data_IF_022945359378
#
_entry.id   IF_022945359378
#
_cell.length_a   1.000
_cell.length_b   1.000
_cell.length_c   1.000
_cell.angle_alpha   90.00
_cell.angle_beta   90.00
_cell.angle_gamma   90.00
#
_symmetry.space_group_name_H-M   'P 1'
#
loop_
_entity.id
_entity.type
_entity.pdbx_description
1 polymer ?
#
# COMPACT_ATOMS: atom_id res chain seq x y z
N UNK A 1 -1.40 35.14 0.55
CA UNK A 1 -2.34 34.72 -0.60
C UNK A 1 -3.93 34.56 0.27
N UNK A 2 -4.91 34.35 -0.88
CA UNK A 2 -6.03 34.88 -0.64
C UNK A 2 -6.67 33.53 0.16
N UNK A 3 -7.81 33.53 1.49
CA UNK A 3 -8.18 32.65 2.11
C UNK A 3 -8.76 31.38 1.66
N UNK A 4 -9.74 31.67 0.62
CA UNK A 4 -10.45 31.05 -0.38
C UNK A 4 -9.67 30.55 -1.48
N UNK A 5 -8.18 30.71 -1.83
CA UNK A 5 -7.46 30.13 -2.30
C UNK A 5 -6.51 28.89 -1.58
N UNK A 6 -6.30 29.24 -0.61
CA UNK A 6 -5.74 28.41 0.19
C UNK A 6 -6.98 26.87 0.45
N UNK A 7 -7.61 27.56 0.79
CA UNK A 7 -8.83 26.57 1.33
C UNK A 7 -8.93 25.25 -0.21
N UNK A 8 -9.26 26.12 -1.34
CA UNK A 8 -8.96 24.94 -2.39
C UNK A 8 -8.24 24.76 -3.15
N UNK A 9 -7.28 24.97 -2.73
CA UNK A 9 -5.74 24.37 -3.13
C UNK A 9 -6.03 22.88 -2.05
N UNK A 10 -6.22 22.88 -0.47
CA UNK A 10 -6.48 22.15 0.65
C UNK A 10 -7.27 20.99 -0.42
N UNK A 11 -8.61 21.42 -0.86
CA UNK A 11 -9.80 20.57 -0.74
C UNK A 11 -9.13 19.15 -2.30
N UNK A 12 -8.30 20.43 -3.11
CA UNK A 12 -7.99 19.91 -4.42
C UNK A 12 -6.66 18.61 -4.06
N UNK A 13 -6.21 18.88 -3.14
CA UNK A 13 -4.98 17.95 -2.39
C UNK A 13 -5.84 16.91 -1.87
N UNK A 14 -6.44 17.31 -0.91
CA UNK A 14 -7.09 15.90 -0.36
C UNK A 14 -7.77 15.22 -1.21
N UNK A 15 -8.67 15.63 -1.81
CA UNK A 15 -9.48 14.87 -3.25
C UNK A 15 -7.80 13.89 -4.06
N UNK A 16 -7.07 14.48 -4.46
CA UNK A 16 -6.40 14.14 -4.66
C UNK A 16 -5.56 12.92 -4.30
N UNK A 17 -4.83 12.92 -3.08
CA UNK A 17 -4.26 12.06 -2.54
C UNK A 17 -5.33 10.80 -1.59
N UNK A 18 -6.71 11.49 -1.45
CA UNK A 18 -7.55 10.44 -1.30
C UNK A 18 -7.69 9.20 -2.56
N UNK A 19 -8.44 10.15 -3.77
CA UNK A 19 -8.21 9.34 -4.80
C UNK A 19 -6.89 7.62 -5.36
N UNK A 20 -5.82 9.00 -4.60
CA UNK A 20 -3.85 8.17 -4.96
C UNK A 20 -4.17 6.31 -4.03
N UNK A 21 -4.77 7.32 -2.98
CA UNK A 21 -4.35 6.10 -1.96
C UNK A 21 -5.46 4.64 -1.93
N UNK A 22 -6.99 5.43 -2.57
CA UNK A 22 -8.29 4.29 -3.33
C UNK A 22 -7.44 3.35 -4.40
N UNK A 23 -6.86 4.11 -5.34
CA UNK A 23 -6.54 3.16 -6.17
C UNK A 23 -5.37 2.37 -6.41
N UNK A 24 -4.56 2.95 -5.14
CA UNK A 24 -3.21 2.31 -4.88
C UNK A 24 -3.47 0.71 -4.01
N UNK A 25 -4.70 0.93 -2.89
CA UNK A 25 -5.36 0.02 -2.28
C UNK A 25 -5.85 -1.09 -3.44
N UNK A 26 -6.38 -0.48 -4.19
CA UNK A 26 -7.17 -1.56 -5.21
C UNK A 26 -5.84 -2.41 -5.93
N UNK A 27 -5.30 -1.72 -6.60
CA UNK A 27 -3.75 -2.48 -7.00
C UNK A 27 -3.15 -3.03 -6.26
N UNK A 28 -3.07 -3.03 -5.13
CA UNK A 28 -2.02 -3.74 -3.55
C UNK A 28 -3.28 -5.32 -3.86
N UNK A 29 -4.39 -4.72 -3.47
CA UNK A 29 -5.45 -6.45 -3.24
C UNK A 29 -5.44 -7.18 -4.06
N UNK A 30 -5.80 -6.31 -6.08
CA UNK A 30 -5.46 -7.25 -7.08
C UNK A 30 -4.27 -7.93 -6.90
N UNK A 31 -3.08 -7.37 -6.70
CA UNK A 31 -1.87 -7.98 -7.09
C UNK A 31 -1.47 -9.12 -6.05
N UNK A 32 -2.02 -9.12 -4.51
CA UNK A 32 -2.14 -9.81 -3.18
C UNK A 32 -2.93 -10.88 -3.90
N UNK A 33 -4.25 -10.90 -4.64
CA UNK A 33 -5.00 -12.34 -4.86
C UNK A 33 -4.51 -12.75 -5.57
N UNK A 34 -3.37 -12.55 -6.99
CA UNK A 34 -2.74 -12.65 -8.43
C UNK A 34 -1.74 -13.89 -7.43
N UNK A 35 -0.77 -13.09 -6.49
CA UNK A 35 0.33 -13.65 -5.76
C UNK A 35 -0.20 -15.10 -5.00
N UNK A 36 -1.67 -14.75 -4.43
CA UNK A 36 -2.41 -16.08 -4.05
C UNK A 36 -2.47 -17.28 -4.91
N UNK A 37 -2.99 -16.86 -5.98
CA UNK A 37 -2.97 -17.61 -6.98
C UNK A 37 -1.93 -18.69 -7.85
N UNK A 38 -1.28 -17.76 -8.19
CA UNK A 38 0.01 -18.07 -8.29
C UNK A 38 1.03 -19.12 -7.42
N UNK A 39 1.06 -18.90 -6.15
CA UNK A 39 1.32 -19.66 -5.58
C UNK A 39 0.57 -21.00 -5.36
N UNK A 40 -0.87 -21.11 -5.38
CA UNK A 40 -1.68 -21.88 -5.12
C UNK A 40 -1.21 -23.64 -6.37
N UNK A 41 -1.31 -22.16 -7.58
CA UNK A 41 -0.83 -23.05 -9.11
C UNK A 41 0.46 -23.88 -8.84
N UNK A 42 1.24 -23.29 -8.53
CA UNK A 42 2.70 -23.75 -8.62
C UNK A 42 2.71 -24.88 -7.40
N UNK A 43 1.75 -24.20 -6.34
CA UNK A 43 1.65 -25.71 -5.61
C UNK A 43 1.28 -27.08 -6.23
N UNK A 44 0.24 -27.10 -6.62
CA UNK A 44 -0.88 -28.20 -8.09
C UNK A 44 0.22 -28.49 -8.54
N UNK A 45 0.99 -27.72 -9.36
CA UNK A 45 1.88 -28.41 -10.68
C UNK A 45 3.15 -29.07 -9.34
N UNK A 46 3.63 -28.32 -8.33
CA UNK A 46 4.72 -29.24 -7.59
C UNK A 46 4.07 -30.67 -7.22
N UNK A 47 3.14 -30.70 -6.43
CA UNK A 47 1.98 -32.13 -6.42
C UNK A 47 1.93 -32.65 -7.15
N UNK A 48 1.37 -32.18 -8.57
CA UNK A 48 1.23 -33.56 -9.50
C UNK A 48 2.79 -33.94 -10.15
N UNK A 49 4.03 -32.75 -10.39
CA UNK A 49 5.40 -33.70 -10.27
C UNK A 49 5.79 -34.54 -9.65
N UNK A 50 5.25 -34.35 -8.08
CA UNK A 50 5.51 -35.69 -7.30
C UNK A 50 4.60 -36.61 -7.32
N UNK A 51 3.24 -37.02 -7.60
CA UNK A 51 2.72 -38.10 -8.02
C UNK A 51 2.88 -38.63 -8.73
N UNK A 52 2.93 -38.15 -10.09
CA UNK A 52 3.62 -38.63 -11.59
C UNK A 52 4.86 -39.50 -11.49
N UNK A 53 5.55 -38.87 -10.62
CA UNK A 53 7.36 -39.29 -11.16
C UNK A 53 8.04 -40.19 -10.63
N UNK A 54 8.08 -41.33 -11.50
CA UNK A 54 8.79 -42.48 -11.12
C UNK A 54 10.02 -42.80 -10.56
N UNK A 55 10.95 -41.85 -9.93
CA UNK A 55 11.83 -41.61 -9.20
C UNK A 55 11.60 -41.00 -7.98
N UNK A 56 12.01 -42.08 -6.97
CA UNK A 56 11.91 -41.25 -5.51
C UNK A 56 12.77 -40.39 -5.15
N UNK A 57 14.12 -40.17 -5.33
CA UNK A 57 14.75 -39.43 -5.19
C UNK A 57 14.29 -37.72 -5.88
N UNK A 58 14.33 -37.82 -6.84
CA UNK A 58 13.49 -36.39 -7.82
C UNK A 58 12.62 -36.29 -6.75
N UNK A 59 11.48 -36.89 -6.62
CA UNK A 59 10.25 -36.61 -5.41
C UNK A 59 10.31 -35.86 -4.63
N UNK A 60 11.47 -36.48 -3.35
CA UNK A 60 11.99 -35.61 -2.14
C UNK A 60 12.53 -34.07 -2.81
N UNK A 61 13.48 -34.56 -3.77
CA UNK A 61 13.64 -33.44 -3.90
C UNK A 61 12.72 -31.97 -4.21
N UNK A 62 11.64 -32.62 -4.88
CA UNK A 62 10.69 -31.30 -5.40
C UNK A 62 9.76 -30.83 -4.13
N UNK A 63 9.84 -32.15 -3.71
CA UNK A 63 9.29 -31.83 -2.59
C UNK A 63 9.90 -30.89 -1.66
N UNK A 64 11.46 -30.70 -1.04
CA UNK A 64 11.92 -29.54 -0.65
C UNK A 64 11.94 -28.40 -1.05
N UNK A 65 11.73 -28.49 -2.57
CA UNK A 65 11.54 -26.76 -3.08
C UNK A 65 10.37 -26.77 -3.56
N UNK A 66 9.63 -27.27 -3.24
CA UNK A 66 7.93 -26.74 -2.73
C UNK A 66 7.70 -26.19 -1.23
N UNK A 67 8.56 -26.60 -0.23
CA UNK A 67 8.47 -26.10 1.08
C UNK A 67 9.56 -24.59 1.10
N UNK A 68 10.49 -25.05 0.47
CA UNK A 68 11.59 -23.41 0.56
C UNK A 68 10.48 -22.93 -0.58
N UNK A 69 9.90 -22.83 -1.42
CA UNK A 69 8.98 -21.76 -2.10
C UNK A 69 7.77 -21.18 -1.36
N UNK A 70 7.30 -22.13 -0.93
CA UNK A 70 6.54 -21.97 -0.16
C UNK A 70 6.73 -20.74 0.96
N UNK A 71 7.88 -21.14 2.16
CA UNK A 71 8.21 -19.90 3.00
C UNK A 71 8.79 -18.62 2.25
N UNK A 72 9.01 -18.87 1.66
CA UNK A 72 9.92 -17.36 0.51
C UNK A 72 8.65 -16.81 0.07
N UNK A 73 7.43 -17.10 -0.76
CA UNK A 73 6.34 -17.11 -0.80
C UNK A 73 5.61 -16.12 0.49
N UNK A 74 5.77 -17.21 1.78
CA UNK A 74 4.84 -16.41 2.98
C UNK A 74 5.93 -15.41 3.41
N UNK A 75 7.27 -15.26 3.37
CA UNK A 75 7.99 -14.43 4.19
C UNK A 75 7.88 -12.90 2.57
N UNK A 76 7.62 -12.64 1.67
CA UNK A 76 7.77 -11.66 0.90
C UNK A 76 6.39 -11.45 0.78
N UNK A 77 4.85 -11.91 1.27
CA UNK A 77 3.78 -11.60 1.49
C UNK A 77 3.65 -10.71 2.43
N UNK A 78 4.39 -11.07 3.88
CA UNK A 78 4.50 -10.52 4.93
C UNK A 78 5.12 -9.05 5.17
N UNK A 79 6.06 -9.41 4.33
CA UNK A 79 6.71 -8.26 3.81
C UNK A 79 6.38 -7.10 3.05
N UNK A 80 5.47 -7.14 1.93
CA UNK A 80 4.58 -6.39 1.62
C UNK A 80 3.76 -5.91 1.95
N UNK A 81 2.98 -6.75 3.07
CA UNK A 81 1.68 -6.42 3.71
C UNK A 81 2.55 -5.08 4.80
N UNK A 82 3.34 -5.62 5.15
CA UNK A 82 4.05 -4.16 6.46
C UNK A 82 4.46 -2.95 5.51
N UNK A 83 5.05 -3.23 4.14
CA UNK A 83 5.35 -2.18 3.29
C UNK A 83 3.93 -1.37 3.04
N UNK A 84 2.93 -1.85 2.60
CA UNK A 84 1.91 -1.31 2.38
C UNK A 84 1.41 -0.65 3.74
N UNK A 85 1.38 -0.93 5.02
CA UNK A 85 0.57 -0.93 5.72
C UNK A 85 1.22 0.89 6.84
N UNK A 86 2.73 0.42 6.60
CA UNK A 86 3.62 1.71 6.75
C UNK A 86 2.91 3.20 5.93
N UNK A 87 3.30 2.68 4.22
CA UNK A 87 2.69 3.40 3.32
C UNK A 87 1.32 4.23 3.24
N UNK A 88 0.29 3.06 3.46
CA UNK A 88 -0.94 3.60 3.74
C UNK A 88 -0.83 4.11 5.45
N UNK A 89 -0.77 3.86 6.76
CA UNK A 89 -0.56 4.69 7.48
C UNK A 89 -0.37 6.42 7.47
N UNK A 90 1.15 6.31 6.76
CA UNK A 90 1.59 7.84 6.57
C UNK A 90 1.26 8.46 5.82
N UNK A 91 0.33 7.66 4.79
CA UNK A 91 -0.66 8.84 3.67
C UNK A 91 -1.94 8.91 4.37
N UNK A 92 -2.62 8.44 5.74
CA UNK A 92 -3.87 8.58 6.54
C UNK A 92 -3.36 9.46 6.84
N UNK A 93 -2.17 9.87 8.02
CA UNK A 93 -1.59 10.54 8.88
C UNK A 93 -1.52 11.83 7.76
N UNK A 94 -1.14 12.02 7.04
CA UNK A 94 -0.98 13.49 5.87
C UNK A 94 -2.49 13.95 5.56
N UNK A 95 -3.50 12.88 5.06
CA UNK A 95 -4.72 13.11 4.77
C UNK A 95 -5.48 14.14 6.66
N UNK A 96 -5.39 13.36 7.13
CA UNK A 96 -5.55 14.17 8.58
C UNK A 96 -5.00 15.17 8.89
N UNK A 97 -3.73 15.66 8.54
CA UNK A 97 -3.00 16.88 8.64
C UNK A 97 -3.83 17.89 7.85
N UNK A 98 -3.84 17.55 6.63
CA UNK A 98 -4.63 18.50 5.57
C UNK A 98 -6.35 18.56 6.02
N UNK A 99 -7.02 17.60 6.59
CA UNK A 99 -8.54 18.05 7.13
C UNK A 99 -8.16 18.81 8.38
N UNK A 100 -6.95 18.60 9.36
CA UNK A 100 -6.86 19.21 10.26
C UNK A 100 -6.66 20.39 10.30
N UNK A 101 -5.64 20.84 9.10
CA UNK A 101 -5.65 22.25 8.74
C UNK A 101 -6.99 23.14 7.94
N UNK A 102 -7.54 22.39 6.71
CA UNK A 102 -9.02 23.43 6.70
C UNK A 102 -9.52 23.77 7.77
N UNK A 103 -9.96 22.92 8.89
CA UNK A 103 -10.83 23.10 10.00
C UNK A 103 -9.90 24.00 10.86
N UNK A 104 -9.16 24.42 11.20
CA UNK A 104 -8.67 25.48 11.39
C UNK A 104 -8.57 26.51 10.67
N UNK A 105 -8.27 26.57 9.59
CA UNK A 105 -9.12 27.47 8.63
C UNK A 105 -10.33 28.24 8.49
N UNK A 106 -11.22 27.41 8.51
CA UNK A 106 -12.55 27.39 8.83
C UNK A 106 -13.06 28.17 10.54
N UNK A 107 -12.25 28.44 11.18
CA UNK A 107 -11.97 28.40 12.28
C UNK A 107 -12.02 30.29 12.28
N UNK A 108 -12.48 31.14 12.97
CA UNK A 108 -12.54 32.87 13.20
C UNK A 108 -11.55 33.18 13.76
N UNK A 109 -10.86 32.85 14.21
CA UNK A 109 -9.29 33.34 14.62
C UNK A 109 -7.89 32.61 13.70
N UNK A 110 -8.00 32.20 12.78
CA UNK A 110 -7.01 31.13 12.29
C UNK A 110 -6.00 32.46 11.65
N UNK A 111 -4.77 31.75 11.91
CA UNK A 111 -3.72 32.55 11.39
C UNK A 111 -2.86 32.10 10.10
N UNK A 112 -3.30 32.70 9.12
CA UNK A 112 -3.56 31.81 7.81
C UNK A 112 -2.30 32.21 7.13
N UNK A 113 -0.92 33.03 8.11
CA UNK A 113 -0.14 32.21 7.14
C UNK A 113 1.22 31.47 8.38
N UNK A 114 0.71 31.36 9.33
CA UNK A 114 1.54 30.47 10.07
C UNK A 114 0.73 28.48 9.36
N UNK A 115 -0.38 28.65 9.26
CA UNK A 115 -0.43 27.35 8.09
C UNK A 115 -0.34 27.07 6.64
N UNK A 116 -0.21 27.85 6.39
CA UNK A 116 0.27 28.36 5.28
C UNK A 116 2.30 28.09 4.75
N UNK A 117 2.52 28.26 6.32
CA UNK A 117 3.86 28.21 6.42
C UNK A 117 4.18 26.24 6.77
N UNK A 118 3.11 25.86 7.73
CA UNK A 118 3.54 24.70 7.82
C UNK A 118 3.23 23.89 6.62
N UNK A 119 2.34 24.57 5.65
CA UNK A 119 2.09 23.24 4.28
C UNK A 119 2.31 23.44 3.50
N UNK A 120 3.29 25.02 3.45
CA UNK A 120 5.00 24.87 2.56
C UNK A 120 6.06 24.00 3.30
N UNK A 121 6.11 23.62 4.05
CA UNK A 121 7.29 22.74 4.67
C UNK A 121 6.97 21.37 4.32
N UNK A 122 5.72 20.71 4.13
CA UNK A 122 5.14 19.34 3.44
C UNK A 122 5.37 19.40 2.12
N UNK A 123 6.38 19.40 1.33
CA UNK A 123 6.43 19.36 -0.04
C UNK A 123 5.99 17.86 -0.46
N UNK A 124 4.43 18.22 -1.03
CA UNK A 124 4.34 16.94 -1.87
C UNK A 124 4.58 16.44 -3.23
N UNK A 125 5.65 16.08 -2.43
CA UNK A 125 6.65 14.72 -3.70
C UNK A 125 5.56 13.95 -4.20
N UNK A 126 5.56 14.13 -5.72
CA UNK A 126 4.15 13.33 -6.65
C UNK A 126 4.93 12.35 -7.06
#
# INVERSE_FOLDING_TARGET
>A
MNKEKLLSKIELDVIKLTAKARVSKGIFLFCSIALILMSAFNGILSAYAITKNPNPTAVKLFVAIAFINAIISFVSSLSSFFVFENVYKKSTEKINFYEEKKNELLSQDANIDEIAKQLGNIKIEN
#
